data_IF_279761978078
#
_entry.id   IF_279761978078
#
_cell.length_a   1.000
_cell.length_b   1.000
_cell.length_c   1.000
_cell.angle_alpha   90.00
_cell.angle_beta   90.00
_cell.angle_gamma   90.00
#
_symmetry.space_group_name_H-M   'P 1'
#
loop_
_entity.id
_entity.type
_entity.pdbx_description
1 polymer ?
#
# COMPACT_ATOMS: atom_id res chain seq x y z
N UNK A 1 3.95 14.38 -6.45
CA UNK A 1 3.38 13.76 -7.37
C UNK A 1 4.01 12.28 -7.09
N UNK A 2 2.91 11.60 -7.35
CA UNK A 2 3.55 9.83 -6.66
C UNK A 2 3.87 9.14 -8.24
N UNK A 3 5.08 9.09 -8.51
CA UNK A 3 5.60 8.25 -9.70
C UNK A 3 5.64 6.53 -9.26
N UNK A 4 4.44 5.62 -9.95
CA UNK A 4 4.47 4.63 -9.45
C UNK A 4 4.85 3.50 -11.03
N UNK A 5 4.82 4.09 -12.16
CA UNK A 5 5.42 3.24 -13.20
C UNK A 5 4.58 2.73 -13.74
N UNK A 6 3.15 3.30 -13.79
CA UNK A 6 2.19 2.63 -14.61
C UNK A 6 1.99 4.01 -15.44
N UNK A 7 1.31 3.31 -16.98
CA UNK A 7 1.28 4.10 -18.24
C UNK A 7 0.17 4.97 -18.03
N UNK A 8 -0.38 6.00 -18.16
CA UNK A 8 -1.37 7.23 -18.16
C UNK A 8 -2.64 6.17 -18.50
N UNK A 9 -2.28 5.25 -19.21
CA UNK A 9 -3.97 4.41 -19.49
C UNK A 9 -4.05 3.17 -19.01
N UNK A 10 -3.31 3.08 -17.69
CA UNK A 10 -3.73 1.91 -16.68
C UNK A 10 -4.26 2.80 -15.27
N UNK A 11 -4.61 3.81 -15.46
CA UNK A 11 -5.05 4.73 -14.68
C UNK A 11 -6.47 5.04 -14.41
N UNK A 12 -6.51 5.47 -16.00
CA UNK A 12 -8.02 6.16 -16.44
C UNK A 12 -8.34 5.07 -17.21
N UNK A 13 -9.28 3.84 -16.59
CA UNK A 13 -10.24 3.56 -16.96
C UNK A 13 -11.77 4.41 -16.44
N UNK A 14 -11.60 4.77 -17.82
CA UNK A 14 -12.71 5.89 -17.82
C UNK A 14 -14.41 5.24 -17.63
N UNK A 15 -14.46 4.41 -16.60
CA UNK A 15 -16.13 3.62 -16.52
C UNK A 15 -16.04 3.89 -14.47
N UNK A 16 -15.13 4.38 -13.74
CA UNK A 16 -15.33 4.79 -12.36
C UNK A 16 -14.42 6.01 -12.25
N UNK A 17 -15.32 7.17 -12.44
CA UNK A 17 -14.71 8.50 -12.07
C UNK A 17 -14.44 8.39 -10.64
N UNK A 18 -14.90 8.14 -10.06
CA UNK A 18 -14.32 8.12 -8.52
C UNK A 18 -13.59 7.59 -8.09
N UNK A 19 -12.00 8.02 -8.19
CA UNK A 19 -10.67 8.11 -7.50
C UNK A 19 -10.76 8.43 -6.14
N UNK A 20 -11.27 7.62 -5.34
CA UNK A 20 -11.10 7.66 -3.86
C UNK A 20 -9.84 8.63 -3.35
N UNK A 21 -10.47 9.54 -3.28
CA UNK A 21 -9.25 10.66 -3.22
C UNK A 21 -8.13 10.21 -2.05
N UNK A 22 -8.78 9.24 -1.11
CA UNK A 22 -8.29 8.76 0.40
C UNK A 22 -7.27 7.81 -0.03
N UNK A 23 -7.54 7.07 -1.20
CA UNK A 23 -6.72 5.56 -1.35
C UNK A 23 -5.71 5.78 -2.40
N UNK A 24 -4.86 5.12 -2.07
CA UNK A 24 -3.24 4.91 -2.83
C UNK A 24 -3.52 4.96 -4.77
N UNK A 25 -3.33 4.82 -5.74
CA UNK A 25 -3.33 4.47 -7.07
C UNK A 25 -3.50 3.19 -6.82
N UNK A 26 -2.26 2.87 -6.18
CA UNK A 26 -1.74 1.61 -6.36
C UNK A 26 -3.13 0.26 -5.46
N UNK A 27 -3.49 1.11 -4.41
CA UNK A 27 -4.55 0.29 -3.70
C UNK A 27 -5.63 0.12 -4.77
N UNK A 28 -6.22 1.54 -5.38
CA UNK A 28 -7.31 1.30 -6.66
C UNK A 28 -7.33 0.66 -7.60
N UNK A 29 -5.75 0.26 -7.93
CA UNK A 29 -5.59 -0.77 -9.54
C UNK A 29 -6.02 -1.82 -8.57
N UNK A 30 -5.29 -2.44 -6.89
CA UNK A 30 -5.05 -3.43 -6.80
C UNK A 30 -6.49 -4.30 -6.59
N UNK A 31 -7.69 -3.33 -6.00
CA UNK A 31 -8.74 -3.53 -5.83
C UNK A 31 -9.42 -4.48 -7.24
N UNK A 32 -9.66 -3.69 -8.40
CA UNK A 32 -10.13 -3.32 -9.69
C UNK A 32 -9.51 -4.74 -10.09
N UNK A 33 -8.10 -5.04 -9.79
CA UNK A 33 -7.74 -6.66 -10.64
C UNK A 33 -7.20 -7.81 -9.42
N UNK A 34 -8.51 -7.60 -8.28
CA UNK A 34 -7.63 -8.87 -7.16
C UNK A 34 -7.89 -9.91 -7.87
N UNK A 35 -8.27 -10.71 -9.12
CA UNK A 35 -8.07 -12.09 -9.95
C UNK A 35 -6.38 -12.46 -10.20
N UNK A 36 -5.67 -10.83 -10.36
CA UNK A 36 -4.05 -10.98 -9.98
C UNK A 36 -3.27 -11.08 -8.69
N UNK A 37 -4.00 -11.24 -7.75
CA UNK A 37 -3.85 -11.09 -6.22
C UNK A 37 -4.01 -12.94 -5.49
N UNK A 38 -3.94 -13.24 -4.64
CA UNK A 38 -2.19 -12.90 -3.71
C UNK A 38 -1.08 -12.94 -4.79
N UNK A 39 -0.47 -12.24 -4.76
CA UNK A 39 1.45 -11.96 -5.50
C UNK A 39 2.52 -13.29 -4.19
N UNK A 40 3.18 -14.36 -4.75
CA UNK A 40 3.51 -14.91 -4.28
C UNK A 40 4.76 -14.04 -4.29
N UNK A 41 5.69 -13.31 -3.23
CA UNK A 41 6.79 -12.20 -3.16
C UNK A 41 7.62 -13.21 -3.47
N UNK A 42 7.94 -14.38 -3.03
CA UNK A 42 9.53 -15.25 -3.43
C UNK A 42 9.26 -15.57 -4.98
N UNK A 43 8.49 -15.67 -5.87
CA UNK A 43 8.39 -15.97 -7.40
C UNK A 43 7.95 -14.75 -8.21
N UNK A 44 7.44 -13.77 -7.80
CA UNK A 44 6.83 -13.00 -8.54
C UNK A 44 7.63 -12.24 -9.04
N UNK A 45 7.46 -11.32 -10.27
CA UNK A 45 7.97 -10.62 -11.28
C UNK A 45 8.29 -8.99 -10.57
N UNK A 46 9.49 -8.41 -10.97
CA UNK A 46 9.54 -7.18 -10.66
C UNK A 46 8.25 -5.94 -10.87
N UNK A 47 8.02 -6.22 -11.78
CA UNK A 47 7.08 -5.20 -12.65
C UNK A 47 5.19 -5.68 -11.70
N UNK A 48 5.58 -7.19 -11.44
CA UNK A 48 4.48 -7.15 -10.49
C UNK A 48 4.18 -6.82 -9.07
N UNK A 49 5.62 -7.23 -8.55
CA UNK A 49 6.05 -6.32 -7.44
C UNK A 49 5.58 -4.85 -6.97
N UNK A 50 5.88 -3.88 -7.97
CA UNK A 50 5.81 -2.82 -7.84
C UNK A 50 4.17 -2.38 -8.13
N UNK A 51 3.15 -3.07 -8.24
CA UNK A 51 1.74 -3.20 -8.59
C UNK A 51 1.22 -3.53 -6.83
N UNK A 52 1.81 -4.01 -6.20
CA UNK A 52 1.17 -4.66 -5.26
C UNK A 52 1.58 -3.39 -4.10
N UNK A 53 0.17 -3.16 -3.53
CA UNK A 53 0.50 -2.32 -2.48
C UNK A 53 1.10 -2.17 -1.50
N UNK A 54 1.55 -1.01 -1.28
CA UNK A 54 2.90 -0.84 0.26
C UNK A 54 4.20 -1.40 -0.29
N UNK A 55 4.59 -1.90 -1.70
CA UNK A 55 5.41 -2.05 -1.84
C UNK A 55 6.17 -1.24 -2.84
N UNK A 56 7.33 -0.38 -2.73
CA UNK A 56 7.84 0.58 -3.98
C UNK A 56 9.18 0.08 -4.38
N UNK A 57 9.67 0.84 -5.19
CA UNK A 57 10.83 0.04 -6.73
C UNK A 57 12.09 0.02 -5.62
N UNK A 58 12.09 1.12 -4.38
CA UNK A 58 13.63 0.46 -3.35
C UNK A 58 13.27 -1.30 -2.86
N UNK A 59 12.05 -0.90 -2.05
CA UNK A 59 11.93 -2.27 -1.38
C UNK A 59 11.52 -3.58 -2.89
N UNK A 60 10.69 -3.47 -4.21
CA UNK A 60 10.55 -4.40 -5.06
C UNK A 60 12.49 -4.94 -5.24
N UNK A 61 13.43 -3.97 -5.82
CA UNK A 61 14.28 -3.87 -5.45
C UNK A 61 15.11 -5.27 -4.53
N UNK A 62 14.91 -4.28 -3.55
CA UNK A 62 15.65 -5.31 -2.23
C UNK A 62 14.79 -6.87 -2.29
N UNK A 63 13.77 -7.15 -2.58
CA UNK A 63 12.71 -8.19 -2.83
C UNK A 63 13.64 -9.39 -3.59
N UNK A 64 13.84 -8.64 -5.09
CA UNK A 64 14.29 -9.54 -6.21
C UNK A 64 15.93 -9.90 -5.55
N UNK A 65 16.25 -9.04 -5.02
CA UNK A 65 17.60 -8.98 -4.36
C UNK A 65 18.03 -10.52 -3.68
N UNK A 66 16.94 -9.95 -2.48
CA UNK A 66 17.39 -10.92 -1.19
C UNK A 66 16.59 -12.31 -1.38
N UNK A 67 15.82 -12.35 -2.30
CA UNK A 67 15.45 -13.56 -2.35
C UNK A 67 16.38 -15.07 -3.01
N UNK A 68 17.36 -14.37 -3.86
CA UNK A 68 18.56 -15.24 -4.19
C UNK A 68 19.16 -16.01 -3.65
N UNK A 69 19.16 -15.15 -1.91
CA UNK A 69 19.92 -15.92 -0.65
C UNK A 69 19.51 -16.70 0.13
N UNK A 70 17.55 -16.51 0.08
CA UNK A 70 16.98 -17.23 0.48
C UNK A 70 14.99 -17.39 0.25
N UNK A 71 14.20 -17.51 1.45
CA UNK A 71 13.26 -17.44 1.09
C UNK A 71 12.80 -16.36 2.40
N UNK A 72 11.99 -15.21 1.95
CA UNK A 72 11.54 -13.85 2.38
C UNK A 72 10.11 -14.66 3.37
N UNK A 73 9.97 -14.46 4.45
CA UNK A 73 8.66 -14.22 5.17
C UNK A 73 8.11 -13.16 5.37
N UNK A 74 7.34 -12.75 5.92
CA UNK A 74 6.64 -11.31 6.89
C UNK A 74 7.70 -10.74 7.32
N UNK A 75 8.45 -11.09 8.32
CA UNK A 75 9.23 -10.13 8.72
C UNK A 75 10.48 -9.67 8.54
N UNK A 76 10.81 -10.19 7.05
CA UNK A 76 11.79 -9.52 6.41
C UNK A 76 11.35 -8.80 5.01
N UNK A 77 10.23 -8.75 4.75
CA UNK A 77 9.60 -7.70 4.12
C UNK A 77 9.17 -6.48 4.76
N UNK A 78 9.29 -6.69 5.97
CA UNK A 78 9.10 -5.56 7.09
C UNK A 78 10.06 -4.62 6.96
N UNK A 79 11.20 -5.52 7.43
CA UNK A 79 12.77 -5.17 7.17
C UNK A 79 13.16 -4.64 6.43
N UNK A 80 12.98 -5.30 5.04
CA UNK A 80 13.05 -4.49 3.33
C UNK A 80 12.42 -3.47 3.07
N UNK A 81 11.55 -2.32 3.89
CA UNK A 81 10.91 -1.42 3.99
C UNK A 81 9.27 -1.86 3.27
N UNK A 82 8.44 -3.12 2.77
CA UNK A 82 7.50 -3.30 2.89
C UNK A 82 6.49 -2.40 3.53
N UNK A 83 5.11 -1.51 3.49
CA UNK A 83 3.99 -1.51 4.24
C UNK A 83 3.52 -2.76 4.23
N UNK A 84 3.63 -3.16 5.34
CA UNK A 84 2.79 -4.35 5.23
C UNK A 84 1.37 -4.34 5.75
N UNK A 85 0.92 -3.25 6.35
CA UNK A 85 -0.42 -2.47 6.72
C UNK A 85 -1.00 -2.69 5.77
N UNK A 86 -0.47 -2.34 4.08
CA UNK A 86 -1.22 -2.35 2.81
C UNK A 86 -1.62 -3.45 1.94
N UNK A 87 0.38 -3.71 2.62
CA UNK A 87 0.43 -5.08 1.35
C UNK A 87 -0.25 -6.79 1.91
N UNK A 88 -0.49 -6.78 3.15
CA UNK A 88 -0.97 -7.49 3.71
C UNK A 88 -2.17 -8.67 3.10
N UNK A 89 -3.21 -7.81 2.45
CA UNK A 89 -3.95 -8.58 1.73
C UNK A 89 -3.82 -9.29 0.70
N UNK A 90 -2.51 -8.65 -0.33
CA UNK A 90 -2.35 -8.62 -1.56
C UNK A 90 -1.27 -9.63 -1.86
N UNK A 91 -0.34 -10.17 -0.85
CA UNK A 91 0.65 -10.63 -0.57
C UNK A 91 0.90 -12.65 -0.17
N UNK A 92 1.27 -13.46 -0.57
CA UNK A 92 1.73 -14.70 0.09
C UNK A 92 3.31 -14.59 0.00
N UNK A 93 3.68 -15.62 1.12
CA UNK A 93 5.71 -15.77 1.14
C UNK A 93 5.03 -17.32 1.14
N UNK A 94 5.45 -17.84 0.95
CA UNK A 94 5.57 -19.50 0.28
C UNK A 94 4.27 -20.28 1.10
N UNK A 95 3.23 -19.41 0.14
CA UNK A 95 2.22 -20.35 0.36
C UNK A 95 1.00 -19.45 1.60
N UNK A 96 1.73 -18.90 2.24
CA UNK A 96 1.09 -18.19 3.64
C UNK A 96 0.26 -16.85 3.19
N UNK A 97 -0.40 -17.48 3.50
CA UNK A 97 -1.42 -15.23 3.89
C UNK A 97 -1.02 -15.09 4.90
N UNK A 98 -1.20 -13.54 4.65
CA UNK A 98 -1.22 -12.47 6.47
C UNK A 98 -3.09 -12.50 6.75
N UNK A 99 -3.41 -11.97 5.70
CA UNK A 99 -4.56 -11.88 6.27
C UNK A 99 -5.83 -12.17 4.34
N UNK A 100 -6.38 -13.38 4.77
CA UNK A 100 -6.88 -14.05 3.18
C UNK A 100 -8.54 -13.12 3.74
N UNK A 101 -8.69 -12.17 2.69
CA UNK A 101 -9.68 -11.25 2.34
C UNK A 101 -10.29 -11.63 1.01
N UNK A 102 -11.63 -12.03 0.50
CA UNK A 102 -11.60 -12.32 -0.48
C UNK A 102 -12.66 -11.13 -1.36
N UNK A 103 -13.02 -10.61 -0.82
CA UNK A 103 -14.50 -9.61 -0.94
C UNK A 103 -13.61 -8.41 -0.95
N UNK A 104 -14.03 -7.54 -1.95
CA UNK A 104 -13.03 -6.13 -2.54
C UNK A 104 -13.83 -4.98 -1.39
N UNK A 105 -14.80 -5.23 -0.91
CA UNK A 105 -15.53 -4.13 -0.27
C UNK A 105 -14.39 -3.81 1.14
N UNK A 106 -14.58 -5.66 1.83
CA UNK A 106 -14.16 -5.67 2.44
C UNK A 106 -12.71 -5.11 2.85
N UNK A 107 -11.80 -5.72 2.21
CA UNK A 107 -10.51 -5.24 2.02
C UNK A 107 -10.05 -3.09 2.28
N UNK A 108 -10.79 -3.06 1.19
CA UNK A 108 -11.09 -1.40 0.91
C UNK A 108 -11.66 -0.77 2.17
N UNK A 109 -12.63 -1.45 3.24
CA UNK A 109 -13.37 -0.85 4.47
C UNK A 109 -12.00 -1.13 5.39
N UNK A 110 -11.30 -2.35 5.31
CA UNK A 110 -10.55 -2.14 6.28
C UNK A 110 -8.89 -1.57 6.13
N UNK A 111 -8.63 -1.24 4.81
CA UNK A 111 -7.96 -0.29 4.15
C UNK A 111 -7.91 1.27 4.96
N UNK A 112 -9.22 1.97 4.57
CA UNK A 112 -10.14 3.04 5.10
C UNK A 112 -9.91 3.49 6.21
N UNK A 113 -10.02 2.22 7.74
CA UNK A 113 -9.64 1.98 8.87
C UNK A 113 -8.44 2.75 8.93
N UNK A 114 -7.67 2.13 8.66
CA UNK A 114 -6.43 2.05 8.75
C UNK A 114 -5.69 3.31 8.55
N UNK A 115 -6.15 4.46 7.44
CA UNK A 115 -5.75 5.56 7.35
C UNK A 115 -6.14 6.71 7.75
N UNK A 116 -7.49 6.25 8.38
CA UNK A 116 -8.52 7.25 9.42
C UNK A 116 -7.39 7.35 10.51
N UNK A 117 -7.13 6.42 11.09
CA UNK A 117 -6.68 6.43 12.36
C UNK A 117 -5.36 7.28 12.50
N UNK A 118 -4.34 7.37 11.62
CA UNK A 118 -3.43 8.25 10.96
C UNK A 118 -3.45 9.77 11.19
N UNK A 119 -4.50 10.03 10.97
CA UNK A 119 -5.29 11.28 11.01
C UNK A 119 -5.26 11.56 12.26
N UNK A 120 -6.37 10.85 13.04
CA UNK A 120 -7.18 11.40 14.39
C UNK A 120 -5.94 11.17 15.41
N UNK A 121 -4.78 10.18 14.86
CA UNK A 121 -3.66 10.60 15.73
C UNK A 121 -2.32 11.80 15.30
N UNK A 122 -2.33 12.06 14.37
CA UNK A 122 -1.68 13.36 13.83
C UNK A 122 -2.13 14.79 14.37
N UNK A 123 -3.84 14.51 14.56
CA UNK A 123 -4.31 15.68 15.38
C UNK A 123 -4.43 15.66 16.75
N UNK A 124 -4.40 14.70 17.35
CA UNK A 124 -3.60 14.78 18.86
C UNK A 124 -2.65 14.91 19.30
N UNK A 125 -1.67 15.38 18.61
CA UNK A 125 0.04 15.06 18.48
C UNK A 125 -0.18 16.54 17.76
N UNK A 126 -0.86 17.66 17.82
CA UNK A 126 -0.60 19.04 17.70
C UNK A 126 -0.20 19.59 18.98
N UNK A 127 0.71 19.86 18.76
CA UNK A 127 1.14 21.11 20.00
C UNK A 127 0.40 22.02 20.12
N UNK A 128 -0.62 22.06 21.43
CA UNK A 128 -1.34 22.85 21.41
C UNK A 128 -0.41 24.53 21.84
N UNK A 129 -0.11 25.07 20.87
CA UNK A 129 0.42 26.39 21.27
C UNK A 129 0.11 27.18 20.10
N UNK A 130 -0.77 27.50 19.70
CA UNK A 130 -1.67 28.74 18.84
C UNK A 130 -2.40 30.22 19.53
N UNK A 131 -1.76 30.37 20.92
CA UNK A 131 -2.27 31.00 21.82
C UNK A 131 -1.17 31.52 22.45
N UNK A 132 -0.44 33.00 21.76
CA UNK A 132 -0.19 34.02 21.90
C UNK A 132 0.48 34.65 20.84
N UNK A 133 0.05 36.19 20.91
CA UNK A 133 0.72 37.04 20.42
C UNK A 133 0.07 37.72 19.10
N UNK A 134 -0.72 38.47 18.69
CA UNK A 134 -0.40 39.70 18.76
C UNK A 134 -1.25 40.32 18.35
N UNK A 135 -1.98 41.21 19.42
CA UNK A 135 -2.69 42.55 19.74
C UNK A 135 -1.95 43.80 18.67
N UNK A 136 -2.80 44.96 18.14
CA UNK A 136 -2.14 46.01 17.19
C UNK A 136 -2.57 45.53 15.84
N UNK A 137 -3.49 46.35 14.55
CA UNK A 137 -3.64 47.76 15.09
C UNK A 137 -4.97 48.19 15.44
#
# INVERSE_FOLDING_TARGET
>A
MRFYGFAANEILDSTVPFLDDDLDPKTVWALRNLHLFPVEINKAEYRMLLRVPGIGQQSARKIITSRRWGWLGFTELKKLGVVMKRARYFITCQGSFLEKIDNEETIRSCLLRDEGKKQELAYEQLPLNLEAGLVQS
#
